data_IF_757433994319
#
_entry.id   IF_757433994319
#
_cell.length_a   1.000
_cell.length_b   1.000
_cell.length_c   1.000
_cell.angle_alpha   90.00
_cell.angle_beta   90.00
_cell.angle_gamma   90.00
#
_symmetry.space_group_name_H-M   'P 1'
#
loop_
_entity.id
_entity.type
_entity.pdbx_description
1 polymer ?
#
# COMPACT_ATOMS: atom_id res chain seq x y z
N UNK A 1 1.58 3.91 -23.93
CA UNK A 1 2.27 3.92 -22.69
C UNK A 1 4.06 4.21 -22.66
N UNK A 2 4.82 4.56 -22.30
CA UNK A 2 6.51 4.49 -22.12
C UNK A 2 6.58 3.79 -20.66
N UNK A 3 7.66 2.45 -20.91
CA UNK A 3 7.97 2.43 -19.39
C UNK A 3 8.65 3.24 -18.80
N UNK A 4 8.24 3.62 -17.11
CA UNK A 4 9.27 4.35 -16.25
C UNK A 4 10.59 3.79 -15.83
N UNK A 5 10.58 1.93 -16.06
CA UNK A 5 11.74 1.63 -15.65
C UNK A 5 11.95 0.55 -16.74
N UNK A 6 13.23 0.69 -16.70
CA UNK A 6 14.27 -0.35 -17.66
C UNK A 6 14.54 -1.49 -17.10
N UNK A 7 15.04 -2.28 -18.06
CA UNK A 7 15.58 -3.67 -17.92
C UNK A 7 16.91 -3.62 -17.26
N UNK A 8 16.79 -4.35 -15.94
CA UNK A 8 17.80 -3.95 -15.37
C UNK A 8 18.25 -2.86 -14.01
N UNK A 9 17.11 -2.27 -14.17
CA UNK A 9 16.66 -1.50 -12.66
C UNK A 9 16.78 -1.97 -11.65
N UNK A 10 17.28 -1.44 -10.77
CA UNK A 10 17.14 -2.14 -9.39
C UNK A 10 15.96 -1.02 -8.67
N UNK A 11 14.59 -1.61 -8.15
CA UNK A 11 13.09 -1.13 -7.73
C UNK A 11 12.74 -1.72 -6.54
N UNK A 12 12.33 -0.94 -6.07
CA UNK A 12 12.12 -1.23 -4.47
C UNK A 12 10.54 -1.38 -4.09
N UNK A 13 9.70 -2.24 -3.98
CA UNK A 13 8.14 -2.74 -3.57
C UNK A 13 8.00 -1.60 -2.56
N UNK A 14 6.76 -0.54 -3.22
CA UNK A 14 6.36 0.25 -2.13
C UNK A 14 4.85 -0.48 -1.49
N UNK A 15 4.50 -1.47 -1.44
CA UNK A 15 2.91 -2.19 -1.15
C UNK A 15 3.42 -3.87 -1.61
N UNK A 16 2.70 -4.03 -0.31
CA UNK A 16 2.79 -5.75 -0.31
C UNK A 16 2.41 -6.30 -1.27
N UNK A 17 3.05 -7.29 -2.07
CA UNK A 17 2.50 -7.64 -3.68
C UNK A 17 1.79 -9.22 -3.10
N UNK A 18 0.67 -8.87 -3.02
CA UNK A 18 -0.36 -10.70 -2.98
C UNK A 18 -0.98 -11.01 -4.36
N UNK A 19 -0.76 -12.28 -4.78
CA UNK A 19 -1.25 -13.04 -5.32
C UNK A 19 -2.35 -12.50 -6.00
N UNK A 20 -2.91 -11.52 -7.10
CA UNK A 20 -4.02 -11.37 -7.83
C UNK A 20 -4.97 -12.58 -8.50
N UNK A 21 -4.46 -14.09 -8.44
CA UNK A 21 -4.59 -14.79 -9.55
C UNK A 21 -3.79 -15.38 -10.50
N UNK A 22 -2.60 -14.59 -11.06
CA UNK A 22 -1.82 -14.15 -12.37
C UNK A 22 -0.60 -15.20 -11.71
N UNK A 23 -0.01 -15.49 -10.48
CA UNK A 23 0.99 -16.11 -10.25
C UNK A 23 0.88 -17.83 -9.97
N UNK A 24 1.51 -18.19 -10.52
CA UNK A 24 1.48 -19.87 -10.83
C UNK A 24 1.56 -20.58 -9.44
N UNK A 25 0.90 -21.71 -8.62
CA UNK A 25 0.84 -22.47 -7.77
C UNK A 25 0.68 -21.68 -6.26
N UNK A 26 0.08 -20.61 -6.32
CA UNK A 26 -0.16 -19.67 -5.05
C UNK A 26 -1.48 -19.72 -4.62
N UNK A 27 -1.97 -19.35 -3.92
CA UNK A 27 -4.05 -18.88 -3.77
C UNK A 27 -3.99 -17.43 -3.74
N UNK A 28 -4.99 -17.07 -4.62
CA UNK A 28 -5.20 -15.60 -4.68
C UNK A 28 -5.16 -15.18 -3.38
N UNK A 29 -5.11 -14.17 -2.90
CA UNK A 29 -4.48 -13.22 -2.04
C UNK A 29 -3.59 -13.83 -1.11
N UNK A 30 -2.68 -14.77 -1.59
CA UNK A 30 -1.42 -14.99 -1.07
C UNK A 30 -0.49 -13.81 -0.78
N UNK A 31 0.24 -13.83 -0.16
CA UNK A 31 1.28 -12.50 0.11
C UNK A 31 2.65 -13.49 -0.49
N UNK A 32 3.04 -12.69 -1.91
CA UNK A 32 4.37 -13.31 -2.80
C UNK A 32 5.91 -12.42 -2.04
N UNK A 33 5.61 -11.29 -1.96
CA UNK A 33 6.97 -10.27 -1.81
C UNK A 33 5.92 -9.19 -1.02
N UNK A 34 6.68 -8.86 0.47
CA UNK A 34 6.84 -7.57 1.47
C UNK A 34 6.79 -6.29 0.75
N UNK A 35 6.37 -5.30 1.30
CA UNK A 35 6.85 -3.65 1.21
C UNK A 35 8.34 -3.88 1.47
N UNK A 36 9.05 -2.72 0.69
CA UNK A 36 10.32 -2.29 1.19
C UNK A 36 11.30 -3.84 0.58
N UNK A 37 10.95 -4.53 0.21
CA UNK A 37 11.81 -5.37 -0.73
C UNK A 37 12.51 -4.76 -1.85
N UNK A 38 13.72 -5.25 -2.28
CA UNK A 38 14.15 -5.21 -3.78
C UNK A 38 14.05 -6.25 -4.45
N UNK A 39 14.35 -5.59 -5.64
CA UNK A 39 14.27 -6.97 -7.05
C UNK A 39 15.12 -6.06 -8.06
N UNK A 40 15.04 -6.71 -9.37
CA UNK A 40 15.46 -5.88 -10.75
C UNK A 40 14.53 -6.19 -11.82
N UNK A 41 14.25 -5.65 -12.76
CA UNK A 41 13.27 -5.35 -13.87
C UNK A 41 13.75 -6.00 -14.80
N UNK A 42 13.17 -7.15 -14.71
CA UNK A 42 13.49 -8.54 -16.00
C UNK A 42 13.12 -7.88 -17.20
N UNK A 43 11.54 -7.26 -17.37
CA UNK A 43 10.84 -7.42 -18.62
C UNK A 43 9.95 -6.30 -18.28
N UNK A 44 9.30 -5.71 -19.10
CA UNK A 44 7.90 -4.95 -19.13
C UNK A 44 7.08 -5.25 -20.46
N UNK A 45 5.91 -5.89 -20.01
CA UNK A 45 4.70 -6.66 -20.13
C UNK A 45 3.62 -5.46 -20.72
N UNK A 46 2.60 -6.14 -21.63
CA UNK A 46 1.32 -5.24 -21.36
C UNK A 46 0.02 -6.23 -20.62
N UNK A 47 -0.85 -5.42 -19.70
CA UNK A 47 -1.97 -6.62 -19.12
C UNK A 47 -3.12 -5.90 -19.55
N UNK A 48 -3.46 -6.37 -20.60
CA UNK A 48 -5.21 -5.91 -21.47
C UNK A 48 -5.48 -4.56 -22.20
N UNK A 49 -3.90 -5.14 -23.10
CA UNK A 49 -3.30 -3.55 -23.73
C UNK A 49 -3.25 -2.34 -23.29
N UNK A 50 -3.69 -2.14 -21.97
CA UNK A 50 -3.86 0.10 -21.51
C UNK A 50 -2.92 -0.36 -20.20
N UNK A 51 -2.24 -1.85 -19.48
CA UNK A 51 -1.68 -1.50 -18.33
C UNK A 51 -0.60 -1.98 -18.36
N UNK A 52 0.96 -1.37 -17.97
CA UNK A 52 2.29 -1.64 -17.61
C UNK A 52 2.29 -2.82 -16.63
N UNK A 53 2.84 -3.94 -17.25
CA UNK A 53 3.20 -4.90 -15.76
C UNK A 53 4.84 -5.44 -15.96
N UNK A 54 5.33 -4.49 -15.19
CA UNK A 54 7.02 -4.88 -14.86
C UNK A 54 7.15 -6.34 -14.10
N UNK A 55 7.98 -7.34 -14.91
CA UNK A 55 8.03 -8.32 -13.94
C UNK A 55 9.27 -8.10 -13.67
N UNK A 56 9.40 -8.38 -12.19
CA UNK A 56 10.56 -8.08 -11.30
C UNK A 56 11.31 -9.24 -10.50
N UNK A 57 12.65 -9.51 -10.70
CA UNK A 57 13.18 -10.47 -10.04
C UNK A 57 13.65 -10.57 -8.71
N UNK A 58 13.26 -10.72 -7.13
CA UNK A 58 13.30 -10.73 -6.15
C UNK A 58 14.40 -11.80 -5.69
N UNK A 59 15.73 -11.88 -6.09
CA UNK A 59 16.62 -12.56 -5.77
C UNK A 59 16.51 -13.05 -3.96
N UNK A 60 16.64 -12.60 -3.45
CA UNK A 60 16.04 -12.66 -2.05
C UNK A 60 14.77 -13.62 -1.27
N UNK A 61 14.13 -13.45 -2.06
CA UNK A 61 12.59 -14.11 -1.86
C UNK A 61 12.57 -15.66 -3.14
N UNK A 62 13.56 -15.73 -3.98
CA UNK A 62 13.99 -16.44 -5.21
C UNK A 62 12.50 -16.58 -6.12
N UNK A 63 11.83 -14.98 -6.22
CA UNK A 63 10.87 -15.22 -7.29
C UNK A 63 10.45 -13.99 -7.90
N UNK A 64 9.83 -14.57 -9.14
CA UNK A 64 9.12 -13.19 -10.12
C UNK A 64 7.77 -13.12 -10.11
N UNK A 65 7.72 -11.61 -9.68
CA UNK A 65 6.41 -11.21 -9.46
C UNK A 65 6.39 -10.37 -10.54
N UNK A 66 5.06 -10.24 -11.25
CA UNK A 66 4.46 -9.06 -12.10
C UNK A 66 3.80 -7.79 -10.98
N UNK A 67 4.56 -7.00 -10.97
CA UNK A 67 4.21 -5.72 -10.76
C UNK A 67 3.61 -4.66 -11.51
N UNK A 68 2.62 -4.02 -10.57
CA UNK A 68 1.68 -2.58 -11.67
C UNK A 68 3.08 -1.52 -11.32
N UNK A 69 3.01 -0.34 -12.55
CA UNK A 69 4.35 0.68 -11.99
C UNK A 69 4.13 1.22 -10.56
N UNK A 70 2.30 1.47 -10.06
CA UNK A 70 2.36 2.26 -9.01
C UNK A 70 2.68 1.41 -7.59
N UNK A 71 3.52 0.05 -7.80
CA UNK A 71 3.95 -0.94 -6.74
C UNK A 71 5.23 -0.79 -6.90
N UNK A 72 5.75 -0.25 -7.26
CA UNK A 72 7.49 -0.15 -7.82
C UNK A 72 7.69 1.90 -7.55
N UNK A 73 9.16 1.94 -6.90
CA UNK A 73 9.88 2.90 -7.12
C UNK A 73 11.68 2.45 -7.18
N UNK A 74 12.13 3.66 -7.87
CA UNK A 74 13.73 3.52 -7.51
C UNK A 74 13.98 2.96 -6.48
N UNK A 75 15.10 1.90 -6.14
CA UNK A 75 15.41 1.51 -5.03
C UNK A 75 16.13 2.27 -4.41
N UNK A 76 17.13 3.84 -5.26
CA UNK A 76 17.46 4.46 -4.90
C UNK A 76 16.98 5.94 -4.52
N UNK A 77 15.56 5.94 -4.57
CA UNK A 77 14.45 6.77 -3.90
C UNK A 77 14.46 6.51 -2.83
N UNK A 78 14.19 7.62 -1.70
CA UNK A 78 14.09 7.56 -0.32
C UNK A 78 12.61 6.54 -0.08
N UNK A 79 12.94 5.35 1.18
CA UNK A 79 12.16 4.45 1.64
C UNK A 79 11.37 5.70 2.79
N UNK A 80 9.89 6.01 2.78
CA UNK A 80 9.52 6.13 3.74
C UNK A 80 8.63 4.85 4.14
N UNK A 81 8.68 4.06 5.15
CA UNK A 81 7.80 2.82 5.66
C UNK A 81 6.45 3.49 6.13
N UNK A 82 5.48 3.47 5.41
CA UNK A 82 4.34 3.93 5.81
C UNK A 82 3.56 1.91 6.51
N UNK A 83 3.10 2.35 7.50
CA UNK A 83 2.31 1.48 8.49
C UNK A 83 0.87 0.91 7.67
N UNK A 84 0.39 1.90 7.04
CA UNK A 84 -1.12 1.45 6.14
C UNK A 84 -0.96 1.61 4.94
N UNK A 85 -2.13 0.52 4.21
CA UNK A 85 -2.03 -0.08 3.27
C UNK A 85 -3.83 0.37 2.40
N UNK A 86 -3.69 0.88 0.58
CA UNK A 86 -4.78 1.20 0.29
C UNK A 86 -5.93 0.12 1.04
N UNK A 87 -7.11 0.70 1.00
CA UNK A 87 -7.90 -0.42 1.46
C UNK A 87 -7.95 -1.22 2.99
N UNK A 88 -6.61 -0.63 3.49
CA UNK A 88 -6.73 -0.87 4.94
C UNK A 88 -7.73 -0.31 6.05
N UNK A 89 -8.43 -1.26 6.83
CA UNK A 89 -9.37 -0.74 8.00
C UNK A 89 -8.54 0.06 9.02
N UNK A 90 -9.38 1.23 9.46
CA UNK A 90 -8.34 1.83 10.43
C UNK A 90 -9.11 2.28 11.12
N UNK A 91 -9.15 2.67 12.67
CA UNK A 91 -9.57 3.59 13.15
C UNK A 91 -8.56 4.97 13.68
N UNK A 92 -9.18 6.12 14.32
CA UNK A 92 -8.38 7.19 14.46
C UNK A 92 -8.08 6.90 15.89
N UNK A 93 -7.11 7.14 16.35
CA UNK A 93 -6.43 7.19 18.05
C UNK A 93 -6.99 8.46 18.83
N UNK A 94 -7.48 9.47 17.75
CA UNK A 94 -7.89 10.94 18.53
C UNK A 94 -9.11 11.25 18.12
N UNK A 95 -9.81 11.49 18.32
CA UNK A 95 -11.68 12.46 17.91
C UNK A 95 -11.02 13.45 16.56
N UNK A 96 -11.35 12.84 15.51
CA UNK A 96 -11.20 13.79 14.30
C UNK A 96 -12.20 14.86 14.01
N UNK A 97 -11.60 16.00 13.67
CA UNK A 97 -13.15 17.44 13.51
C UNK A 97 -12.69 18.21 12.69
N UNK A 98 -13.72 18.61 11.75
CA UNK A 98 -14.13 19.81 11.13
C UNK A 98 -14.73 20.58 11.19
N UNK A 99 -14.18 21.45 11.45
CA UNK A 99 -14.77 23.66 11.75
C UNK A 99 -15.79 23.00 13.05
N UNK A 100 -14.92 22.12 13.92
CA UNK A 100 -16.06 21.79 15.07
C UNK A 100 -16.75 20.80 15.19
N UNK A 101 -17.04 20.51 14.05
CA UNK A 101 -18.14 19.03 13.76
C UNK A 101 -17.20 17.76 14.13
N UNK A 102 -17.40 16.88 15.33
CA UNK A 102 -16.49 15.47 14.98
C UNK A 102 -16.84 14.55 14.05
N UNK A 103 -15.99 14.17 13.22
CA UNK A 103 -16.43 13.55 11.78
C UNK A 103 -16.02 12.16 12.19
N UNK A 104 -14.88 11.24 12.85
CA UNK A 104 -14.60 10.41 13.43
C UNK A 104 -14.22 10.27 14.95
N UNK A 105 -14.26 9.14 16.01
CA UNK A 105 -14.07 9.05 16.98
C UNK A 105 -13.15 7.82 16.83
N UNK A 106 -12.31 7.34 17.93
CA UNK A 106 -11.53 5.98 18.09
C UNK A 106 -12.66 5.12 18.26
N UNK A 107 -13.00 3.44 18.00
CA UNK A 107 -13.62 2.90 17.51
C UNK A 107 -14.50 3.32 15.84
N UNK A 108 -14.01 4.11 15.39
CA UNK A 108 -15.49 4.43 14.44
C UNK A 108 -14.27 3.76 13.34
N UNK A 109 -14.98 3.11 12.51
CA UNK A 109 -14.37 2.28 10.76
C UNK A 109 -14.15 3.85 10.10
N UNK A 110 -12.55 3.16 9.58
CA UNK A 110 -12.25 4.27 8.74
C UNK A 110 -11.84 3.27 7.46
N UNK A 111 -11.52 4.02 6.01
CA UNK A 111 -10.96 2.83 5.19
C UNK A 111 -9.67 4.37 4.64
N UNK A 112 -8.22 3.55 4.47
CA UNK A 112 -7.55 4.28 3.53
C UNK A 112 -7.71 4.35 2.03
N UNK A 113 -7.68 5.28 1.35
CA UNK A 113 -8.31 5.86 0.26
C UNK A 113 -6.66 6.54 -0.80
N UNK A 114 -5.99 7.02 0.46
CA UNK A 114 -4.82 7.31 -0.63
C UNK A 114 -3.50 7.26 0.88
N UNK A 115 -2.43 7.18 0.31
CA UNK A 115 -1.25 7.09 1.21
C UNK A 115 -0.12 8.02 0.37
N UNK A 116 -0.13 9.04 0.97
CA UNK A 116 0.88 9.97 1.03
C UNK A 116 2.24 10.10 2.08
N UNK A 117 3.29 9.21 0.69
CA UNK A 117 4.38 9.57 1.65
C UNK A 117 5.24 10.09 2.16
N UNK A 118 5.18 11.02 0.86
CA UNK A 118 6.18 12.56 1.24
C UNK A 118 5.39 13.76 1.81
N UNK A 119 4.55 13.66 3.00
CA UNK A 119 4.02 14.79 3.71
C UNK A 119 5.06 15.66 4.05
N UNK A 120 4.97 16.66 4.24
CA UNK A 120 5.41 17.56 5.43
C UNK A 120 6.11 17.29 6.47
N UNK A 121 5.18 16.78 7.26
CA UNK A 121 5.37 16.01 8.66
C UNK A 121 5.49 13.94 8.77
N UNK A 122 6.06 13.83 8.02
CA UNK A 122 6.07 12.37 7.74
C UNK A 122 4.66 11.66 7.15
N UNK A 123 4.91 10.30 6.77
CA UNK A 123 3.73 9.89 5.91
C UNK A 123 1.88 10.15 6.91
N UNK A 124 1.33 10.59 5.57
CA UNK A 124 -0.31 10.83 5.93
C UNK A 124 -1.23 9.59 4.87
N UNK A 125 -2.10 10.50 5.35
CA UNK A 125 -3.36 9.29 4.39
C UNK A 125 -4.47 9.75 4.12
N UNK A 126 -4.99 9.74 3.01
CA UNK A 126 -6.26 9.85 2.72
C UNK A 126 -7.38 9.09 3.53
N UNK A 127 -8.14 9.31 4.74
CA UNK A 127 -9.03 8.09 5.00
C UNK A 127 -10.59 8.20 5.00
N UNK A 128 -11.48 7.62 4.30
CA UNK A 128 -12.72 7.86 4.63
C UNK A 128 -13.46 7.10 5.64
N UNK A 129 -14.20 8.69 6.22
CA UNK A 129 -15.05 8.55 7.67
C UNK A 129 -16.32 8.58 7.37
N UNK A 130 -17.29 7.78 7.48
CA UNK A 130 -18.64 7.96 7.46
C UNK A 130 -18.77 8.97 6.25
N UNK A 131 -18.37 8.59 4.92
CA UNK A 131 -18.26 9.32 3.49
C UNK A 131 -17.94 10.18 3.40
N UNK A 132 -16.90 10.89 4.50
CA UNK A 132 -16.32 11.96 4.19
C UNK A 132 -14.68 11.91 3.85
N UNK A 133 -13.69 12.56 3.31
CA UNK A 133 -12.21 11.82 3.16
C UNK A 133 -11.95 12.73 4.32
N UNK A 134 -10.93 12.48 5.42
CA UNK A 134 -9.84 13.56 6.18
C UNK A 134 -8.34 13.19 5.63
N UNK A 135 -7.52 14.23 5.98
CA UNK A 135 -6.02 13.97 5.69
C UNK A 135 -5.98 13.91 6.80
N UNK A 136 -5.01 12.76 7.23
CA UNK A 136 -4.99 12.42 8.34
C UNK A 136 -3.46 11.47 8.70
N UNK A 137 -2.32 12.14 9.90
CA UNK A 137 -1.22 11.98 9.69
C UNK A 137 -1.10 10.11 10.33
N UNK A 138 0.04 9.61 9.53
CA UNK A 138 0.22 8.04 10.70
C UNK A 138 -0.38 7.94 11.62
N UNK A 139 0.47 8.62 12.88
CA UNK A 139 0.33 8.83 14.44
C UNK A 139 -0.93 8.77 14.59
N UNK A 140 -1.92 9.17 14.43
CA UNK A 140 -3.35 9.62 14.55
C UNK A 140 -4.05 8.09 14.31
N UNK A 141 -3.52 7.78 13.36
CA UNK A 141 -4.67 5.50 12.79
C UNK A 141 -3.56 4.88 13.52
N UNK A 142 -5.13 3.72 13.66
CA UNK A 142 -4.51 2.68 14.43
C UNK A 142 -5.11 1.19 13.55
N UNK A 143 -4.97 -0.07 13.40
CA UNK A 143 -5.43 -0.91 12.43
C UNK A 143 -6.92 -0.74 13.48
N UNK A 144 -7.85 -1.08 12.34
CA UNK A 144 -9.57 -1.19 13.10
C UNK A 144 -8.83 -3.10 13.51
N UNK A 145 -8.69 -3.25 15.04
CA UNK A 145 -9.01 -4.60 15.56
C UNK A 145 -10.61 -5.20 15.28
N UNK A 146 -10.91 -6.08 14.40
CA UNK A 146 -12.44 -6.63 15.09
C UNK A 146 -12.03 -6.76 16.75
N UNK A 147 -13.09 -5.64 17.19
CA UNK A 147 -12.95 -6.19 18.93
C UNK A 147 -12.50 -7.52 19.45
N UNK A 148 -12.03 -7.66 19.77
CA UNK A 148 -11.64 -8.73 21.04
C UNK A 148 -12.82 -8.76 22.17
N UNK A 149 -14.04 -9.50 21.66
CA UNK A 149 -14.91 -9.55 22.60
C UNK A 149 -13.97 -9.54 24.13
N UNK A 150 -14.13 -9.39 24.79
CA UNK A 150 -13.46 -9.68 26.09
C UNK A 150 -15.04 -10.71 26.46
N UNK A 151 -14.36 -11.91 26.11
CA UNK A 151 -15.72 -13.19 26.69
C UNK A 151 -15.62 -13.27 28.37
N UNK A 152 -16.47 -12.73 29.04
CA UNK A 152 -16.75 -12.56 30.35
C UNK A 152 -16.00 -13.91 31.32
#
# INVERSE_FOLDING_TARGET
>A
MRPKFEYGVQVRVVRNLRNDGTYPGEPTGRLLVRRGRVGYVRDVGTFLQDQLIYSVDFLDDDRRVGCREQELQLATDPWIPTRFEFREKVTPTLSLGIQGEIIAKPGDPGEIEKVLQDHPGGPAYHVRFSGRTLQVPETALAFLSPDTTEIP
#
